data_IF_241524502314
#
_entry.id   IF_241524502314
#
_cell.length_a   1.000
_cell.length_b   1.000
_cell.length_c   1.000
_cell.angle_alpha   90.00
_cell.angle_beta   90.00
_cell.angle_gamma   90.00
#
_symmetry.space_group_name_H-M   'P 1'
#
loop_
_entity.id
_entity.type
_entity.pdbx_description
1 polymer ?
#
# COMPACT_ATOMS: atom_id res chain seq x y z
N UNK A 1 28.02 1.41 18.24
CA UNK A 1 28.73 0.26 17.30
C UNK A 1 27.95 -0.74 17.39
N UNK A 2 27.01 -0.87 16.45
CA UNK A 2 26.14 -2.22 15.82
C UNK A 2 26.48 -2.79 14.74
N UNK A 3 27.05 -3.59 14.62
CA UNK A 3 27.52 -4.76 13.88
C UNK A 3 26.79 -5.74 13.68
N UNK A 4 25.59 -5.79 13.29
CA UNK A 4 24.77 -7.14 12.62
C UNK A 4 24.40 -7.11 11.21
N UNK A 5 25.66 -7.94 11.21
CA UNK A 5 24.94 -8.34 9.26
C UNK A 5 24.33 -9.90 9.56
N UNK A 6 22.97 -9.69 9.68
CA UNK A 6 22.15 -10.94 9.35
C UNK A 6 22.61 -11.64 8.23
N UNK A 7 23.02 -13.14 8.48
CA UNK A 7 22.27 -13.51 6.83
C UNK A 7 20.84 -13.81 6.65
N UNK A 8 21.12 -14.49 5.54
CA UNK A 8 19.38 -14.24 4.74
C UNK A 8 18.48 -15.45 5.90
N UNK A 9 19.50 -16.21 6.67
CA UNK A 9 18.49 -17.20 8.01
C UNK A 9 18.19 -16.38 9.29
N UNK A 10 19.01 -15.57 9.67
CA UNK A 10 18.96 -14.47 10.75
C UNK A 10 17.95 -13.90 10.72
N UNK A 11 17.52 -12.94 8.93
CA UNK A 11 17.20 -11.87 8.97
C UNK A 11 15.40 -12.14 8.64
N UNK A 12 14.78 -14.00 8.69
CA UNK A 12 13.91 -14.84 8.78
C UNK A 12 13.36 -14.96 10.41
N UNK A 13 14.51 -15.34 11.25
CA UNK A 13 14.36 -15.49 12.66
C UNK A 13 13.97 -13.95 13.14
N UNK A 14 14.44 -12.70 12.52
CA UNK A 14 14.15 -11.48 13.29
C UNK A 14 12.59 -11.22 12.64
N UNK A 15 12.24 -11.12 11.65
CA UNK A 15 10.82 -11.48 11.43
C UNK A 15 9.78 -12.32 11.70
N UNK A 16 10.66 -13.47 12.23
CA UNK A 16 9.26 -14.30 12.76
C UNK A 16 9.15 -13.83 14.15
N UNK A 17 10.17 -13.33 14.58
CA UNK A 17 10.20 -13.30 16.31
C UNK A 17 9.24 -11.41 16.80
N UNK A 18 9.35 -10.53 15.73
CA UNK A 18 8.80 -9.58 15.31
C UNK A 18 7.10 -9.57 14.87
N UNK A 19 6.99 -10.68 14.29
CA UNK A 19 5.66 -11.47 13.56
C UNK A 19 5.15 -11.83 15.00
N UNK A 20 5.32 -12.51 16.24
CA UNK A 20 4.82 -13.34 16.64
C UNK A 20 4.75 -12.26 18.10
N UNK A 21 5.59 -11.56 18.18
CA UNK A 21 5.80 -10.40 18.98
C UNK A 21 4.35 -9.50 18.78
N UNK A 22 4.42 -9.19 17.46
CA UNK A 22 2.86 -8.95 17.41
C UNK A 22 1.61 -9.29 17.38
N UNK A 23 1.61 -10.49 16.86
CA UNK A 23 0.65 -11.19 17.23
C UNK A 23 0.41 -11.66 18.84
N UNK A 24 1.27 -11.46 19.80
CA UNK A 24 0.85 -11.68 20.83
C UNK A 24 0.35 -10.79 21.49
N UNK A 25 1.06 -8.99 20.99
CA UNK A 25 0.30 -7.93 21.55
C UNK A 25 -1.66 -7.68 20.64
N UNK A 26 -1.32 -8.45 19.33
CA UNK A 26 -3.12 -8.37 19.00
C UNK A 26 -3.69 -9.26 19.96
N UNK A 27 -3.16 -9.92 20.11
CA UNK A 27 -3.96 -11.33 20.63
C UNK A 27 -4.63 -10.87 22.56
N UNK A 28 -3.79 -9.97 23.10
CA UNK A 28 -4.02 -9.46 24.31
C UNK A 28 -4.73 -8.18 24.32
N UNK A 29 -4.98 -7.36 23.34
CA UNK A 29 -5.88 -6.55 22.94
C UNK A 29 -7.11 -6.93 21.98
N UNK A 30 -7.34 -8.07 21.78
CA UNK A 30 -8.92 -8.34 20.80
C UNK A 30 -9.12 -9.13 21.73
N UNK A 31 -8.72 -9.79 22.83
CA UNK A 31 -9.01 -10.96 23.96
C UNK A 31 -9.42 -10.20 25.04
N UNK A 32 -9.31 -8.62 25.11
CA UNK A 32 -9.33 -7.77 26.14
C UNK A 32 -11.13 -7.45 25.94
N UNK A 33 -12.25 -7.93 26.35
CA UNK A 33 -13.54 -7.79 25.83
C UNK A 33 -14.05 -6.29 26.29
N UNK A 34 -13.70 -6.06 27.51
CA UNK A 34 -14.05 -4.59 27.64
C UNK A 34 -13.28 -3.32 26.94
N UNK A 35 -12.62 -3.55 26.62
CA UNK A 35 -11.52 -2.64 25.83
C UNK A 35 -12.27 -2.81 24.39
N UNK A 36 -12.68 -3.63 24.08
CA UNK A 36 -13.17 -3.80 22.59
C UNK A 36 -15.00 -3.01 22.49
N UNK A 37 -15.32 -3.20 23.66
CA UNK A 37 -16.95 -2.65 23.90
C UNK A 37 -16.19 -1.50 24.09
N UNK A 38 -15.43 -0.53 24.68
CA UNK A 38 -15.06 0.65 24.87
C UNK A 38 -14.55 1.57 23.64
N UNK A 39 -13.85 0.75 22.94
CA UNK A 39 -13.27 1.26 21.23
C UNK A 39 -14.46 1.21 20.48
N UNK A 40 -15.00 0.10 20.70
CA UNK A 40 -16.48 0.51 19.73
C UNK A 40 -17.18 1.61 19.87
N UNK A 41 -17.81 1.74 21.30
CA UNK A 41 -18.36 3.50 21.42
C UNK A 41 -17.85 4.68 21.54
N UNK A 42 -16.47 4.66 21.51
CA UNK A 42 -15.75 5.55 21.25
C UNK A 42 -15.10 5.72 19.44
N UNK A 43 -15.39 4.92 18.84
CA UNK A 43 -15.58 4.86 17.32
C UNK A 43 -16.87 5.24 17.37
N UNK A 44 -17.56 4.47 17.79
CA UNK A 44 -19.19 5.01 16.83
C UNK A 44 -19.40 6.67 17.47
N UNK A 45 -18.96 7.17 18.16
CA UNK A 45 -19.24 8.57 18.62
C UNK A 45 -18.37 9.46 17.79
N UNK A 46 -16.26 9.51 17.75
CA UNK A 46 -15.71 9.36 16.66
C UNK A 46 -16.49 9.68 15.18
N UNK A 47 -16.63 8.60 14.98
CA UNK A 47 -17.55 8.04 13.41
C UNK A 47 -18.49 9.11 13.39
N UNK A 48 -19.50 9.54 14.43
CA UNK A 48 -20.85 10.47 14.38
C UNK A 48 -20.25 11.78 14.07
N UNK A 49 -19.28 12.06 15.26
CA UNK A 49 -18.43 13.53 15.31
C UNK A 49 -17.71 14.02 13.93
N UNK A 50 -16.54 13.14 12.88
CA UNK A 50 -16.12 13.25 11.82
C UNK A 50 -16.09 13.03 10.76
N UNK A 51 -17.82 12.40 10.07
CA UNK A 51 -18.43 12.08 9.18
C UNK A 51 -18.99 13.45 9.16
N UNK A 52 -19.55 14.81 10.20
CA UNK A 52 -20.39 15.92 9.68
C UNK A 52 -19.26 17.06 9.48
N UNK A 53 -17.62 16.71 9.79
CA UNK A 53 -16.84 17.39 9.38
C UNK A 53 -16.01 16.90 7.99
N UNK A 54 -15.51 15.69 7.57
CA UNK A 54 -15.24 15.32 6.57
C UNK A 54 -16.30 14.77 5.18
N UNK A 55 -17.72 14.65 5.77
CA UNK A 55 -18.68 14.47 5.15
C UNK A 55 -18.42 15.75 4.17
N UNK A 56 -19.07 16.79 4.77
CA UNK A 56 -19.23 18.12 3.84
C UNK A 56 -18.41 18.38 2.92
N UNK A 57 -16.73 17.81 3.05
CA UNK A 57 -16.02 18.11 2.14
C UNK A 57 -16.14 17.09 0.76
N UNK A 58 -16.64 15.59 1.67
CA UNK A 58 -16.84 14.63 -0.10
C UNK A 58 -18.16 14.68 -0.29
N UNK A 59 -19.42 14.87 0.40
CA UNK A 59 -20.49 14.11 0.50
C UNK A 59 -21.42 14.06 -0.50
N UNK A 60 -21.59 14.53 -2.20
CA UNK A 60 -22.48 14.57 -2.36
C UNK A 60 -22.55 13.18 -3.66
N UNK A 61 -21.30 12.57 -4.04
CA UNK A 61 -21.24 11.75 -4.62
C UNK A 61 -20.97 10.42 -3.88
N UNK A 62 -20.25 10.49 -2.97
CA UNK A 62 -19.84 9.28 -2.16
C UNK A 62 -21.37 8.61 -1.13
N UNK A 63 -21.36 9.93 -0.38
CA UNK A 63 -22.91 9.74 0.15
C UNK A 63 -24.11 8.79 -0.50
N UNK A 64 -24.47 9.55 -1.86
CA UNK A 64 -25.55 8.57 -2.71
C UNK A 64 -25.35 7.49 -2.74
N UNK A 65 -23.85 6.97 -3.03
CA UNK A 65 -22.80 5.81 -3.47
C UNK A 65 -23.18 4.77 -2.48
N UNK A 66 -22.80 5.41 -0.99
CA UNK A 66 -23.06 4.64 0.31
C UNK A 66 -24.08 4.22 0.73
N UNK A 67 -25.23 5.36 0.52
CA UNK A 67 -26.78 4.96 0.67
C UNK A 67 -27.31 4.03 -0.31
N UNK A 68 -26.84 3.79 -1.57
CA UNK A 68 -27.06 2.86 -2.42
C UNK A 68 -26.76 1.61 -2.46
N UNK A 69 -25.35 1.67 -1.88
CA UNK A 69 -24.64 0.11 -1.06
C UNK A 69 -24.98 -0.32 -0.15
N UNK A 70 -26.12 0.31 0.87
CA UNK A 70 -26.46 0.14 2.08
C UNK A 70 -27.80 -0.40 1.86
N UNK A 71 -28.21 -0.06 1.01
CA UNK A 71 -30.00 -0.23 0.80
C UNK A 71 -29.23 -1.74 -0.51
N UNK A 72 -28.33 -2.03 -1.37
CA UNK A 72 -28.18 -3.07 -1.69
C UNK A 72 -27.85 -4.35 -0.62
N UNK A 73 -27.07 -3.90 0.19
CA UNK A 73 -26.24 -4.82 1.09
C UNK A 73 -27.96 -4.97 2.16
N UNK A 74 -28.63 -4.35 2.62
CA UNK A 74 -29.79 -4.74 3.28
C UNK A 74 -30.76 -5.81 2.41
N UNK A 75 -30.80 -5.38 1.48
CA UNK A 75 -31.66 -6.09 0.26
C UNK A 75 -31.36 -7.25 -0.23
N UNK A 76 -30.12 -8.02 0.10
CA UNK A 76 -29.29 -8.73 -0.60
C UNK A 76 -29.59 -10.16 -0.31
N UNK A 77 -30.16 -10.97 -1.05
CA UNK A 77 -31.24 -12.37 -1.41
C UNK A 77 -30.61 -13.50 -0.66
N UNK A 78 -29.01 -13.44 -0.16
CA UNK A 78 -28.85 -14.44 0.59
C UNK A 78 -28.48 -14.26 1.63
N UNK A 79 -28.57 -14.23 3.03
CA UNK A 79 -28.05 -13.68 4.25
C UNK A 79 -26.74 -13.72 4.27
N UNK A 80 -25.74 -12.78 4.84
CA UNK A 80 -24.43 -12.68 4.39
C UNK A 80 -23.62 -13.89 5.15
N UNK A 81 -24.14 -14.18 6.75
CA UNK A 81 -23.90 -15.37 7.19
C UNK A 81 -23.68 -16.46 6.43
N UNK A 82 -24.71 -17.00 5.75
CA UNK A 82 -24.87 -17.67 4.98
C UNK A 82 -23.80 -18.12 3.89
N UNK A 83 -24.04 -17.15 2.86
CA UNK A 83 -22.68 -16.84 1.92
C UNK A 83 -21.43 -16.87 2.52
N UNK A 84 -21.09 -16.50 3.62
CA UNK A 84 -19.23 -17.07 4.50
C UNK A 84 -19.55 -18.64 4.17
N UNK A 85 -20.83 -18.81 4.97
CA UNK A 85 -20.37 -20.62 5.54
C UNK A 85 -20.42 -21.61 4.10
N UNK A 86 -21.09 -20.93 2.64
CA UNK A 86 -21.01 -21.37 1.57
C UNK A 86 -19.82 -21.49 1.54
N UNK A 87 -19.12 -20.06 1.14
CA UNK A 87 -17.25 -19.62 0.44
C UNK A 87 -16.67 -20.90 1.82
N UNK A 88 -16.80 -20.43 2.84
CA UNK A 88 -15.93 -21.58 3.54
C UNK A 88 -16.04 -22.71 3.17
N UNK A 89 -17.20 -23.55 2.99
CA UNK A 89 -17.37 -24.94 2.37
C UNK A 89 -17.39 -25.00 1.37
N UNK A 90 -17.09 -24.33 0.22
CA UNK A 90 -16.66 -24.40 -0.76
C UNK A 90 -15.12 -24.34 -1.18
N UNK A 91 -14.37 -23.27 -0.46
CA UNK A 91 -12.66 -23.54 0.62
C UNK A 91 -12.11 -24.70 0.78
N UNK A 92 -13.13 -25.15 1.61
CA UNK A 92 -12.80 -26.95 2.38
C UNK A 92 -13.16 -27.96 1.10
N UNK A 93 -13.89 -27.51 0.63
CA UNK A 93 -14.05 -28.88 -0.49
C UNK A 93 -13.29 -28.63 -1.73
N UNK A 94 -12.67 -27.31 -2.32
CA UNK A 94 -11.98 -27.91 -3.21
C UNK A 94 -10.49 -27.05 -3.05
N UNK A 95 -10.44 -26.76 -1.72
CA UNK A 95 -8.65 -26.23 -1.43
C UNK A 95 -8.38 -24.90 -1.95
N UNK A 96 -7.11 -24.77 -2.89
CA UNK A 96 -6.92 -24.08 -3.63
C UNK A 96 -7.17 -24.31 -5.46
N UNK A 97 -7.78 -23.08 -5.64
CA UNK A 97 -8.15 -22.62 -6.92
C UNK A 97 -6.83 -22.21 -7.66
N UNK A 98 -6.22 -22.80 -8.72
CA UNK A 98 -5.42 -22.41 -9.18
C UNK A 98 -6.09 -21.23 -10.15
N UNK A 99 -7.29 -20.71 -10.97
CA UNK A 99 -7.04 -19.65 -10.94
C UNK A 99 -7.41 -18.63 -10.81
N UNK A 100 -7.98 -18.59 -8.99
CA UNK A 100 -7.73 -17.66 -8.02
C UNK A 100 -6.70 -17.36 -7.34
N UNK A 101 -5.01 -17.77 -8.27
CA UNK A 101 -3.53 -17.45 -7.51
C UNK A 101 -3.88 -16.21 -8.44
N UNK A 102 -3.82 -14.67 -7.77
CA UNK A 102 -3.47 -13.31 -8.65
C UNK A 102 -2.20 -13.62 -9.56
N UNK A 103 -2.39 -13.88 -10.48
CA UNK A 103 -1.60 -13.67 -11.70
C UNK A 103 0.14 -12.92 -11.22
N UNK A 104 -0.25 -11.13 -10.62
CA UNK A 104 0.43 -10.78 -9.90
C UNK A 104 2.06 -11.86 -9.31
N UNK A 105 1.68 -13.36 -9.15
CA UNK A 105 2.83 -14.02 -8.66
C UNK A 105 3.15 -14.63 -9.40
N UNK A 106 3.19 -14.99 -10.93
CA UNK A 106 3.79 -15.38 -11.87
C UNK A 106 4.31 -14.96 -12.57
N UNK A 107 4.13 -13.13 -12.86
CA UNK A 107 4.85 -12.10 -13.75
C UNK A 107 6.34 -12.35 -13.50
N UNK A 108 6.96 -11.94 -14.30
CA UNK A 108 8.82 -12.28 -14.29
C UNK A 108 9.02 -10.67 -14.14
N UNK A 109 9.97 -10.61 -12.87
CA UNK A 109 10.64 -9.51 -12.11
C UNK A 109 10.78 -8.50 -13.50
N UNK A 110 10.66 -8.66 -14.50
CA UNK A 110 11.11 -7.56 -15.31
C UNK A 110 9.83 -6.78 -15.62
N UNK A 111 8.84 -7.47 -15.93
CA UNK A 111 7.37 -6.88 -15.75
C UNK A 111 6.84 -6.35 -14.25
N UNK A 112 7.21 -6.75 -13.50
CA UNK A 112 6.68 -6.27 -11.39
C UNK A 112 7.12 -5.01 -11.45
N UNK A 113 8.84 -4.88 -12.13
CA UNK A 113 9.32 -4.11 -11.97
C UNK A 113 9.13 -2.82 -13.28
N UNK A 114 8.43 -3.03 -14.08
CA UNK A 114 8.26 -2.14 -15.73
C UNK A 114 10.13 -2.02 -15.97
N UNK A 115 11.08 -3.01 -15.68
CA UNK A 115 12.44 -2.09 -16.28
C UNK A 115 12.61 -1.07 -17.27
N UNK A 116 12.07 -1.53 -18.11
CA UNK A 116 11.61 -0.87 -19.85
C UNK A 116 11.66 0.71 -19.69
N UNK A 117 10.56 0.83 -18.81
CA UNK A 117 10.13 2.31 -18.19
C UNK A 117 10.97 3.39 -17.17
N UNK A 118 11.63 2.18 -16.29
CA UNK A 118 13.04 2.80 -15.64
C UNK A 118 14.57 3.57 -16.79
N UNK A 119 14.17 2.62 -17.54
CA UNK A 119 15.29 2.71 -18.22
C UNK A 119 14.86 4.03 -18.87
N UNK A 120 14.17 4.27 -19.90
CA UNK A 120 13.70 5.04 -21.01
C UNK A 120 14.21 6.62 -19.40
N UNK A 121 13.40 6.37 -18.16
CA UNK A 121 13.03 7.76 -17.55
C UNK A 121 14.38 8.03 -17.14
N UNK A 122 15.53 7.18 -17.09
CA UNK A 122 16.63 7.50 -16.54
C UNK A 122 17.88 7.81 -17.80
N UNK A 123 17.27 6.96 -18.65
CA UNK A 123 18.24 7.74 -20.24
C UNK A 123 18.37 8.64 -20.57
N UNK A 124 16.35 9.30 -20.34
CA UNK A 124 16.37 10.79 -20.30
C UNK A 124 16.98 12.15 -19.24
N UNK A 125 17.05 11.43 -18.12
CA UNK A 125 17.74 12.36 -17.38
C UNK A 125 19.17 12.45 -17.54
N UNK A 126 20.08 11.67 -17.86
CA UNK A 126 20.97 11.29 -18.32
C UNK A 126 21.31 12.41 -19.35
N UNK A 127 20.57 12.20 -20.33
CA UNK A 127 20.65 13.09 -21.31
C UNK A 127 20.38 14.56 -21.00
N UNK A 128 19.67 14.56 -20.10
CA UNK A 128 19.22 16.53 -19.68
C UNK A 128 20.44 16.93 -19.02
N UNK A 129 20.74 16.14 -18.04
CA UNK A 129 22.29 16.06 -17.53
C UNK A 129 23.58 16.30 -17.87
N UNK A 130 23.77 16.09 -19.40
CA UNK A 130 24.99 15.71 -20.00
C UNK A 130 25.04 16.98 -20.85
N UNK A 131 23.68 17.28 -21.49
CA UNK A 131 23.44 18.66 -22.57
C UNK A 131 23.68 20.08 -21.30
N UNK A 132 23.45 19.76 -20.12
CA UNK A 132 23.53 20.96 -19.46
C UNK A 132 24.44 21.30 -18.60
N UNK A 133 25.46 19.88 -18.60
CA UNK A 133 27.01 20.04 -18.12
C UNK A 133 27.76 20.51 -19.20
N UNK A 134 27.49 20.15 -20.50
CA UNK A 134 28.00 20.75 -21.68
C UNK A 134 27.72 21.69 -22.16
N UNK A 135 26.55 22.69 -21.85
CA UNK A 135 26.39 24.24 -21.99
C UNK A 135 26.84 25.07 -20.94
N UNK A 136 27.10 24.51 -19.69
CA UNK A 136 27.60 25.16 -18.78
C UNK A 136 29.23 25.35 -18.86
N UNK A 137 29.87 24.37 -19.29
CA UNK A 137 30.94 24.20 -19.43
C UNK A 137 31.28 25.02 -20.74
N UNK A 138 30.47 25.42 -21.97
CA UNK A 138 30.98 26.08 -22.85
C UNK A 138 30.24 27.35 -22.53
N UNK A 139 29.98 27.65 -21.87
CA UNK A 139 29.72 29.32 -20.92
C UNK A 139 30.62 29.70 -20.30
N UNK A 140 31.55 28.90 -19.53
CA UNK A 140 32.41 29.04 -18.55
C UNK A 140 33.94 28.76 -19.26
N UNK A 141 33.99 28.51 -20.19
CA UNK A 141 34.74 28.09 -21.27
C UNK A 141 35.24 29.77 -22.18
N UNK A 142 33.81 30.45 -22.78
CA UNK A 142 33.65 31.27 -23.23
C UNK A 142 33.88 32.76 -22.15
N UNK A 143 33.46 32.39 -21.28
CA UNK A 143 33.78 33.69 -20.24
C UNK A 143 34.91 33.87 -19.61
N UNK A 144 35.88 32.98 -19.31
CA UNK A 144 37.13 32.77 -18.75
C UNK A 144 37.56 33.53 -20.00
N UNK A 145 37.44 32.58 -21.60
CA UNK A 145 38.23 33.62 -22.29
C UNK A 145 38.07 35.20 -22.56
N UNK A 146 37.12 35.67 -22.49
CA UNK A 146 36.37 37.13 -22.32
C UNK A 146 37.58 37.56 -21.44
N UNK A 147 37.88 37.44 -20.66
CA UNK A 147 38.67 37.85 -19.44
C UNK A 147 40.04 37.50 -19.37
N UNK A 148 40.69 37.18 -20.56
CA UNK A 148 42.04 37.34 -20.65
C UNK A 148 42.01 38.70 -21.88
N UNK A 149 41.74 39.33 -22.54
CA UNK A 149 41.14 40.09 -23.67
C UNK A 149 41.24 41.85 -22.75
N UNK A 150 40.41 41.71 -22.15
CA UNK A 150 40.73 43.55 -21.59
C UNK A 150 42.16 43.59 -20.43
#
# INVERSE_FOLDING_TARGET
>A
MWTMKPGPVGLVEIVKAMSDAFTSQCEVVINDDELMKRLREENLTLALLRPSAFAVSVSSSYARNAKRLSEMLANQPISPKELFLRHSEFVARFGRLPNLDPYGRQLSFVQYYLLDIVLVVVTVLAVVVYVSFRVLRRCFSIVSAKSKKD
#
